data_IF_744565687574
#
_entry.id   IF_744565687574
#
_cell.length_a   1.000
_cell.length_b   1.000
_cell.length_c   1.000
_cell.angle_alpha   90.00
_cell.angle_beta   90.00
_cell.angle_gamma   90.00
#
_symmetry.space_group_name_H-M   'P 1'
#
loop_
_entity.id
_entity.type
_entity.pdbx_description
1 polymer ?
#
# COMPACT_ATOMS: atom_id res chain seq x y z
N UNK A 1 -1.19 -11.12 -17.25
CA UNK A 1 -0.58 -10.61 -17.40
C UNK A 1 0.57 -10.18 -16.31
N UNK A 2 1.97 -9.87 -16.55
CA UNK A 2 2.71 -9.68 -15.20
C UNK A 2 2.13 -9.12 -14.19
N UNK A 3 2.20 -9.79 -13.25
CA UNK A 3 1.20 -9.07 -11.71
C UNK A 3 2.45 -8.11 -11.04
N UNK A 4 2.03 -7.35 -10.46
CA UNK A 4 2.76 -6.55 -9.28
C UNK A 4 1.83 -6.16 -8.24
N UNK A 5 2.84 -6.15 -7.02
CA UNK A 5 2.17 -5.92 -6.10
C UNK A 5 2.92 -4.48 -5.79
N UNK A 6 2.00 -3.06 -5.57
CA UNK A 6 2.02 -2.10 -4.93
C UNK A 6 1.97 -1.93 -3.40
N UNK A 7 3.26 -1.74 -2.87
CA UNK A 7 3.21 -1.64 -1.21
C UNK A 7 3.54 0.12 -0.66
N UNK A 8 2.42 0.62 -0.19
CA UNK A 8 2.32 2.11 0.53
C UNK A 8 2.22 1.75 2.14
N UNK A 9 3.16 2.80 2.12
CA UNK A 9 4.12 2.95 3.71
C UNK A 9 2.56 4.20 4.53
N UNK A 10 2.93 4.16 5.60
CA UNK A 10 2.50 4.98 6.94
C UNK A 10 3.77 6.35 6.10
N UNK A 11 4.53 6.58 6.29
CA UNK A 11 5.60 7.15 6.52
C UNK A 11 6.67 7.69 4.88
N UNK A 12 6.94 8.95 4.82
CA UNK A 12 8.05 9.11 3.92
C UNK A 12 7.48 10.39 3.26
N UNK A 13 5.79 10.18 2.93
CA UNK A 13 5.05 11.50 1.83
C UNK A 13 5.79 13.04 2.30
N UNK A 14 5.69 13.95 2.27
CA UNK A 14 5.82 15.23 2.01
C UNK A 14 4.98 15.97 3.49
N UNK A 15 4.07 15.13 3.74
CA UNK A 15 3.25 15.52 5.18
C UNK A 15 3.59 14.85 6.31
N UNK A 16 4.50 15.59 7.23
CA UNK A 16 4.53 15.13 8.81
C UNK A 16 3.21 14.92 10.07
N UNK A 17 2.59 15.58 9.69
CA UNK A 17 1.36 15.06 10.17
C UNK A 17 0.50 14.45 10.30
N UNK A 18 -0.05 13.69 11.04
CA UNK A 18 -0.67 12.34 10.87
C UNK A 18 -2.37 13.15 10.40
N UNK A 19 -2.96 12.20 9.51
CA UNK A 19 -4.04 12.67 8.51
C UNK A 19 -5.11 13.07 9.21
N UNK A 20 -5.60 12.07 10.49
CA UNK A 20 -6.42 13.19 11.42
C UNK A 20 -6.35 14.32 11.67
N UNK A 21 -5.35 14.53 11.72
CA UNK A 21 -5.04 15.95 12.19
C UNK A 21 -5.41 16.81 10.95
N UNK A 22 -5.48 16.96 9.62
CA UNK A 22 -6.08 17.30 8.49
C UNK A 22 -7.13 17.73 8.64
N UNK A 23 -7.74 19.08 8.18
CA UNK A 23 -9.32 19.53 7.69
C UNK A 23 -9.75 18.42 7.21
N UNK A 24 -11.16 18.13 7.72
CA UNK A 24 -12.18 17.07 7.24
C UNK A 24 -12.17 17.39 5.60
N UNK A 25 -12.55 18.62 4.72
CA UNK A 25 -12.14 18.78 3.74
C UNK A 25 -11.07 18.12 2.43
N UNK A 26 -9.84 17.77 3.13
CA UNK A 26 -8.46 17.65 2.80
C UNK A 26 -8.61 16.09 3.17
N UNK A 27 -9.22 15.59 4.15
CA UNK A 27 -9.18 14.22 4.62
C UNK A 27 -9.99 13.07 3.29
N UNK A 28 -11.64 14.52 3.01
CA UNK A 28 -12.50 13.34 2.16
C UNK A 28 -12.08 13.67 0.94
N UNK A 29 -11.03 14.83 0.17
CA UNK A 29 -10.23 14.78 -0.91
C UNK A 29 -9.54 13.44 -1.50
N UNK A 30 -8.87 13.27 -0.22
CA UNK A 30 -7.88 12.26 -0.28
C UNK A 30 -8.75 11.08 -0.34
N UNK A 31 -9.93 10.30 0.09
CA UNK A 31 -10.37 9.34 0.27
C UNK A 31 -11.39 9.65 -1.30
N UNK A 32 -11.86 10.18 -0.93
CA UNK A 32 -12.59 10.02 -2.32
C UNK A 32 -11.73 10.13 -3.99
N UNK A 33 -10.61 10.94 -3.72
CA UNK A 33 -9.37 10.54 -4.78
C UNK A 33 -8.93 9.40 -4.77
N UNK A 34 -9.18 8.29 -3.61
CA UNK A 34 -8.83 6.56 -3.73
C UNK A 34 -9.59 6.31 -3.92
N UNK A 35 -10.90 6.56 -3.68
CA UNK A 35 -12.40 5.71 -4.42
C UNK A 35 -12.47 5.84 -6.33
N UNK A 36 -12.57 6.85 -6.92
CA UNK A 36 -12.68 6.87 -7.86
C UNK A 36 -11.31 6.11 -8.80
N UNK A 37 -10.18 6.33 -8.12
CA UNK A 37 -9.07 5.73 -8.59
C UNK A 37 -9.23 4.11 -8.67
N UNK A 38 -9.35 3.65 -7.36
CA UNK A 38 -9.66 2.10 -7.07
C UNK A 38 -10.91 1.52 -8.34
N UNK A 39 -12.15 2.58 -8.03
CA UNK A 39 -13.21 2.14 -9.14
C UNK A 39 -12.59 2.13 -10.63
N UNK A 40 -12.22 2.92 -11.30
CA UNK A 40 -11.20 3.02 -12.39
C UNK A 40 -10.87 1.62 -12.65
N UNK A 41 -9.78 1.46 -11.89
CA UNK A 41 -8.46 0.40 -11.72
C UNK A 41 -9.25 -1.07 -11.69
N UNK A 42 -10.23 -1.31 -11.11
CA UNK A 42 -11.23 -2.52 -10.73
C UNK A 42 -12.05 -2.62 -11.71
N UNK A 43 -12.44 -1.27 -12.66
CA UNK A 43 -13.75 -2.04 -14.03
C UNK A 43 -12.54 -2.28 -15.12
N UNK A 44 -11.18 -1.59 -15.13
CA UNK A 44 -10.33 -1.90 -16.69
C UNK A 44 -9.82 -3.34 -16.06
N UNK A 45 -10.10 -3.97 -15.02
CA UNK A 45 -9.62 -4.88 -14.54
C UNK A 45 -8.12 -5.29 -14.16
N UNK A 46 -7.74 -3.75 -14.35
CA UNK A 46 -6.35 -4.04 -13.54
C UNK A 46 -6.22 -4.11 -11.99
N UNK A 47 -6.83 -3.95 -11.27
CA UNK A 47 -6.17 -3.89 -9.99
C UNK A 47 -7.41 -5.30 -9.50
N UNK A 48 -6.52 -6.14 -9.20
CA UNK A 48 -6.90 -7.62 -8.95
C UNK A 48 -7.13 -7.85 -7.11
N UNK A 49 -6.61 -7.15 -6.07
CA UNK A 49 -6.67 -7.21 -4.69
C UNK A 49 -6.07 -5.77 -4.35
N UNK A 50 -7.03 -5.52 -3.35
CA UNK A 50 -6.86 -4.19 -2.41
C UNK A 50 -6.95 -4.59 -1.14
N UNK A 51 -5.76 -4.17 0.18
CA UNK A 51 -6.15 -4.38 1.21
C UNK A 51 -5.30 -3.12 2.24
N UNK A 52 -6.40 -2.42 2.48
CA UNK A 52 -5.81 -1.50 3.88
C UNK A 52 -5.52 -1.85 5.41
N UNK A 53 -4.33 -2.02 6.14
CA UNK A 53 -3.80 -2.39 7.19
C UNK A 53 -4.48 -1.78 7.93
N UNK A 54 -5.03 -2.14 9.44
CA UNK A 54 -5.21 -1.72 10.91
C UNK A 54 -3.72 -0.62 11.45
N UNK A 55 -4.33 -0.32 12.19
CA UNK A 55 -3.37 0.66 13.06
C UNK A 55 -1.99 -0.28 13.37
N UNK A 56 -0.60 0.20 12.89
CA UNK A 56 0.43 -0.70 13.20
C UNK A 56 0.69 -1.31 14.93
N UNK A 57 0.24 -0.80 15.49
CA UNK A 57 0.26 -1.07 17.09
C UNK A 57 -0.53 -2.22 17.10
N UNK A 58 -1.76 -2.59 16.56
CA UNK A 58 -2.30 -3.77 16.47
C UNK A 58 -1.61 -5.04 16.04
N UNK A 59 -0.70 -4.70 14.79
CA UNK A 59 0.51 -5.91 14.62
C UNK A 59 1.30 -6.63 15.79
N UNK A 60 1.32 -7.96 15.42
CA UNK A 60 2.36 -9.13 15.72
C UNK A 60 2.91 -9.68 15.31
N UNK A 61 4.40 -10.19 15.13
CA UNK A 61 5.17 -10.86 14.76
C UNK A 61 5.55 -11.54 15.53
N UNK A 62 5.45 -13.04 14.56
CA UNK A 62 6.04 -14.51 15.42
C UNK A 62 6.90 -15.40 14.67
N UNK A 63 7.77 -15.92 15.50
CA UNK A 63 8.93 -16.43 15.36
C UNK A 63 8.95 -17.75 16.35
N UNK A 64 9.12 -18.72 15.07
CA UNK A 64 8.88 -20.29 15.83
C UNK A 64 10.50 -20.82 14.51
N UNK A 65 11.14 -21.98 15.58
CA UNK A 65 11.82 -22.96 15.49
C UNK A 65 11.51 -24.66 15.02
N UNK A 66 10.43 -24.35 15.15
CA UNK A 66 9.05 -25.44 15.55
C UNK A 66 10.06 -26.60 16.11
N UNK A 67 10.62 -26.42 16.99
CA UNK A 67 10.75 -27.40 18.35
C UNK A 67 9.96 -26.93 19.35
N UNK A 68 10.14 -25.21 19.95
CA UNK A 68 9.86 -24.63 20.85
C UNK A 68 8.36 -23.93 20.89
N UNK A 69 8.00 -23.48 21.59
CA UNK A 69 6.18 -22.60 22.02
C UNK A 69 7.30 -21.49 20.79
N UNK A 70 6.33 -20.67 19.63
CA UNK A 70 6.40 -19.69 19.14
C UNK A 70 6.94 -18.74 20.10
N UNK A 71 7.61 -17.99 19.47
CA UNK A 71 7.83 -16.24 20.53
C UNK A 71 7.05 -15.38 19.66
N UNK A 72 6.12 -14.49 20.50
CA UNK A 72 4.96 -13.55 19.43
C UNK A 72 5.64 -12.30 20.28
N UNK A 73 6.12 -11.57 19.48
CA UNK A 73 6.35 -10.11 20.17
C UNK A 73 4.96 -8.63 19.35
N UNK A 74 4.76 -8.10 20.34
CA UNK A 74 4.40 -6.43 19.59
C UNK A 74 5.09 -6.06 18.53
N UNK A 75 4.35 -5.85 17.33
CA UNK A 75 4.95 -5.25 16.21
C UNK A 75 4.75 -3.86 16.22
N UNK A 76 5.24 -3.14 14.68
CA UNK A 76 5.05 -4.24 13.60
C UNK A 76 6.56 -4.34 13.75
N UNK A 77 7.71 -5.60 12.84
CA UNK A 77 9.16 -5.83 12.94
C UNK A 77 9.69 -4.50 13.75
N UNK A 78 10.34 -4.87 14.53
CA UNK A 78 10.78 -3.82 15.20
C UNK A 78 12.70 -3.06 14.84
N UNK A 79 12.73 -3.34 13.52
CA UNK A 79 13.39 -2.35 13.06
C UNK A 79 13.43 -1.49 11.69
N UNK A 80 11.62 -1.91 11.33
CA UNK A 80 11.59 -1.61 10.39
C UNK A 80 11.37 0.12 10.19
N UNK A 81 12.07 1.03 9.51
CA UNK A 81 11.86 2.45 9.36
C UNK A 81 10.54 2.91 8.79
N UNK A 82 10.06 1.83 8.05
CA UNK A 82 8.67 2.45 7.15
C UNK A 82 8.36 0.92 7.33
N UNK A 83 6.30 1.06 7.33
CA UNK A 83 5.54 0.50 8.13
C UNK A 83 4.99 0.40 7.59
N UNK A 84 3.62 -0.60 6.72
CA UNK A 84 3.35 -1.03 5.76
C UNK A 84 1.92 -0.69 6.53
N UNK A 85 1.13 0.58 5.49
CA UNK A 85 -0.17 0.43 5.40
C UNK A 85 -1.37 0.25 4.51
N UNK A 86 -0.62 -0.63 3.58
CA UNK A 86 -1.66 -1.12 2.22
C UNK A 86 -0.96 -1.71 1.55
N UNK A 87 -1.62 -2.75 1.03
CA UNK A 87 -0.97 -3.21 -0.35
C UNK A 87 -1.98 -3.97 -1.07
N UNK A 88 -1.50 -3.16 -2.89
CA UNK A 88 -2.26 -3.24 -4.16
C UNK A 88 -1.90 -4.16 -4.73
N UNK A 89 -2.51 -5.48 -5.60
CA UNK A 89 -2.18 -6.45 -6.72
C UNK A 89 -2.75 -5.99 -8.25
N UNK A 90 -1.59 -5.62 -9.15
CA UNK A 90 -2.39 -5.47 -10.65
C UNK A 90 -1.81 -6.50 -11.30
N UNK A 91 -2.42 -6.83 -12.41
CA UNK A 91 -2.38 -7.59 -13.68
C UNK A 91 -2.45 -6.60 -14.58
N UNK A 92 -1.19 -6.11 -14.98
CA UNK A 92 -1.03 -5.37 -16.36
C UNK A 92 0.01 -5.43 -17.07
N UNK A 93 -0.41 -4.88 -18.41
CA UNK A 93 0.65 -5.39 -19.05
C UNK A 93 2.19 -5.36 -19.61
N UNK A 94 2.72 -4.25 -18.26
CA UNK A 94 3.63 -3.50 -18.02
C UNK A 94 4.43 -3.59 -17.16
N UNK A 95 5.09 -3.27 -16.46
CA UNK A 95 5.88 -3.08 -15.32
C UNK A 95 5.80 -1.59 -15.75
N UNK A 96 5.64 -0.93 -16.87
CA UNK A 96 5.57 0.59 -16.92
C UNK A 96 4.46 1.04 -17.03
N UNK A 97 3.42 0.66 -16.99
CA UNK A 97 1.69 0.48 -16.38
C UNK A 97 1.82 0.51 -15.28
N UNK A 98 2.54 -0.45 -14.53
CA UNK A 98 2.30 -0.91 -12.95
C UNK A 98 3.02 0.77 -12.01
N UNK A 99 4.70 1.24 -12.24
CA UNK A 99 5.18 2.26 -12.21
C UNK A 99 3.85 3.63 -12.12
N UNK A 100 3.16 3.71 -13.79
CA UNK A 100 1.81 4.71 -13.77
C UNK A 100 0.98 4.75 -12.77
N UNK A 101 0.61 3.47 -12.31
CA UNK A 101 -0.63 3.61 -11.35
C UNK A 101 0.17 3.73 -9.96
N UNK A 102 1.28 3.90 -9.81
CA UNK A 102 1.93 3.90 -8.81
C UNK A 102 2.25 5.06 -8.37
N UNK A 103 2.53 6.08 -9.20
CA UNK A 103 2.76 7.58 -9.57
C UNK A 103 1.52 8.26 -8.87
N UNK A 104 0.18 7.84 -9.88
CA UNK A 104 -1.29 8.29 -8.91
C UNK A 104 -1.37 7.90 -7.98
N UNK A 105 -1.00 7.16 -7.11
CA UNK A 105 -0.84 6.84 -5.94
C UNK A 105 -0.21 7.18 -4.93
N UNK A 106 0.92 7.50 -5.46
CA UNK A 106 2.08 8.35 -5.16
C UNK A 106 1.58 9.73 -4.50
N UNK A 107 0.44 10.22 -6.23
CA UNK A 107 -0.08 11.62 -6.11
C UNK A 107 -1.47 12.00 -5.12
N UNK A 108 -1.43 10.75 -4.52
CA UNK A 108 -2.76 11.44 -3.51
C UNK A 108 -3.02 12.83 -2.77
N UNK A 109 -4.15 13.21 -3.20
CA UNK A 109 -4.03 14.80 -2.92
C UNK A 109 -3.82 14.83 -0.86
N UNK A 110 -3.21 15.63 -0.60
CA UNK A 110 -3.06 15.42 0.65
C UNK A 110 -3.64 17.21 1.23
N UNK A 111 -3.45 17.84 1.77
CA UNK A 111 -3.54 19.42 2.46
C UNK A 111 -3.32 20.04 1.83
N UNK A 112 -4.62 21.06 1.29
CA UNK A 112 -4.56 22.29 0.10
C UNK A 112 -4.36 21.46 -1.07
N UNK A 113 -4.53 19.98 -1.22
CA UNK A 113 -4.76 19.33 -2.78
C UNK A 113 -3.24 19.31 -2.56
N UNK A 114 -2.39 19.53 -2.43
CA UNK A 114 -0.89 19.27 -2.57
C UNK A 114 -0.71 17.43 -2.68
N UNK A 115 -0.13 16.97 -3.91
CA UNK A 115 0.13 15.80 -3.91
C UNK A 115 1.28 15.47 -2.33
N UNK A 116 0.41 14.11 -1.90
CA UNK A 116 1.45 13.99 -0.88
C UNK A 116 2.76 12.70 -0.80
N UNK A 117 3.04 12.80 -1.89
CA UNK A 117 4.09 11.88 -3.19
C UNK A 117 4.65 10.79 -1.85
N UNK A 118 3.57 10.34 -2.00
CA UNK A 118 3.80 8.96 -1.00
C UNK A 118 4.99 7.98 -1.59
N UNK A 119 5.37 7.49 -0.55
CA UNK A 119 6.52 6.22 -1.73
C UNK A 119 5.60 5.24 -2.06
N UNK A 120 5.88 4.94 -2.83
CA UNK A 120 4.98 3.06 -3.47
C UNK A 120 6.07 2.51 -4.07
N UNK A 121 6.21 1.08 -3.14
CA UNK A 121 7.34 0.13 -3.85
C UNK A 121 6.57 -0.59 -4.46
N UNK A 122 7.04 -0.56 -6.03
CA UNK A 122 6.70 -1.40 -7.12
C UNK A 122 7.36 -2.90 -7.31
N UNK A 123 6.38 -3.82 -6.73
CA UNK A 123 7.61 -5.13 -7.06
C UNK A 123 6.46 -6.49 -7.90
N UNK A 124 7.32 -6.86 -8.61
CA UNK A 124 6.70 -8.09 -9.65
C UNK A 124 6.44 -9.19 -8.47
N UNK A 125 5.07 -9.82 -8.80
CA UNK A 125 4.42 -10.86 -7.75
C UNK A 125 5.20 -12.02 -8.57
N UNK A 126 5.81 -13.25 -7.99
CA UNK A 126 6.47 -14.08 -8.20
C UNK A 126 5.67 -15.71 -9.06
N UNK A 127 5.31 -15.58 -10.11
CA UNK A 127 4.59 -16.53 -10.77
C UNK A 127 5.25 -18.03 -11.01
N UNK A 128 4.38 -18.76 -10.78
CA UNK A 128 5.44 -20.36 -11.57
C UNK A 128 5.15 -21.01 -12.51
N UNK A 129 4.73 -21.65 -13.55
CA UNK A 129 4.55 -21.96 -14.55
C UNK A 129 3.03 -21.95 -14.89
N UNK A 130 2.23 -21.53 -14.18
CA UNK A 130 1.01 -21.70 -14.25
C UNK A 130 0.42 -20.18 -13.74
N UNK A 131 1.32 -19.36 -13.53
CA UNK A 131 0.85 -18.07 -13.00
C UNK A 131 0.30 -17.48 -11.65
N UNK A 132 0.55 -18.44 -10.87
CA UNK A 132 0.40 -18.27 -9.45
C UNK A 132 1.11 -19.36 -8.81
N UNK A 133 1.70 -18.44 -7.59
CA UNK A 133 1.90 -19.19 -6.48
C UNK A 133 1.20 -19.77 -5.47
#
# INVERSE_FOLDING_TARGET
MPKFALLVNHDGGVFEEPMDTWQPGDIAAHFDYYALLTEELTESGEMVQFMALADPRLARTVRADGIAPAVVTDGPFAESKEVLAGLNVFDVESEERALEIAARISAVPGPGGVPTQQPVEVRQVMADEHGEL
#
